data_IF_354635012197
#
_entry.id   IF_354635012197
#
_cell.length_a   1.000
_cell.length_b   1.000
_cell.length_c   1.000
_cell.angle_alpha   90.00
_cell.angle_beta   90.00
_cell.angle_gamma   90.00
#
_symmetry.space_group_name_H-M   'P 1'
#
loop_
_entity.id
_entity.type
_entity.pdbx_description
1 polymer ?
#
# COMPACT_ATOMS: atom_id res chain seq x y z
N UNK A 1 13.56 -52.21 -23.93
CA UNK A 1 13.84 -51.03 -23.89
C UNK A 1 12.66 -49.53 -24.27
N UNK A 2 11.66 -49.59 -23.19
CA UNK A 2 10.85 -48.90 -23.12
C UNK A 2 10.60 -48.34 -21.67
N UNK A 3 11.33 -49.05 -20.83
CA UNK A 3 11.52 -48.11 -19.18
C UNK A 3 12.49 -46.95 -19.14
N UNK A 4 13.74 -46.84 -20.11
CA UNK A 4 14.31 -46.48 -20.53
C UNK A 4 13.84 -44.47 -20.45
N UNK A 5 12.93 -44.55 -21.20
CA UNK A 5 11.98 -43.22 -21.76
C UNK A 5 11.26 -42.66 -21.20
N UNK A 6 10.85 -43.20 -19.81
CA UNK A 6 9.86 -42.77 -18.38
C UNK A 6 10.54 -42.29 -18.04
N UNK A 7 11.75 -42.32 -17.47
CA UNK A 7 12.91 -41.33 -16.08
C UNK A 7 13.24 -40.16 -16.97
N UNK A 8 12.96 -39.83 -18.33
CA UNK A 8 13.98 -38.90 -18.66
C UNK A 8 12.50 -37.82 -18.48
N UNK A 9 11.35 -37.98 -18.67
CA UNK A 9 10.48 -37.20 -19.39
C UNK A 9 10.18 -36.11 -18.05
N UNK A 10 10.45 -36.16 -16.97
CA UNK A 10 10.35 -35.59 -15.68
C UNK A 10 11.36 -34.69 -15.49
N UNK A 11 12.44 -34.96 -16.04
CA UNK A 11 13.78 -33.94 -16.26
C UNK A 11 13.83 -32.35 -16.72
N UNK A 12 13.21 -32.59 -18.14
CA UNK A 12 13.13 -31.43 -18.93
C UNK A 12 12.06 -30.43 -18.55
N UNK A 13 11.53 -31.10 -17.58
CA UNK A 13 10.09 -29.72 -17.03
C UNK A 13 11.03 -28.94 -15.77
N UNK A 14 11.88 -29.79 -15.73
CA UNK A 14 13.20 -28.85 -14.39
C UNK A 14 13.83 -27.86 -14.98
N UNK A 15 14.46 -27.59 -16.16
CA UNK A 15 15.73 -26.94 -16.40
C UNK A 15 14.93 -25.95 -17.33
N UNK A 16 13.91 -25.65 -17.81
CA UNK A 16 12.89 -24.35 -18.32
C UNK A 16 13.49 -23.08 -17.59
N UNK A 17 14.34 -22.38 -18.00
CA UNK A 17 14.72 -21.18 -17.38
C UNK A 17 13.05 -20.82 -17.40
N UNK A 18 12.25 -20.22 -16.02
CA UNK A 18 11.61 -19.23 -16.11
C UNK A 18 12.23 -18.38 -16.21
N UNK A 19 12.02 -17.94 -17.61
CA UNK A 19 11.58 -16.31 -17.74
C UNK A 19 11.06 -15.54 -17.13
N UNK A 20 11.77 -15.26 -16.03
CA UNK A 20 10.88 -14.13 -14.66
C UNK A 20 11.01 -12.77 -15.17
N UNK A 21 10.70 -12.45 -16.58
CA UNK A 21 10.18 -11.44 -16.94
C UNK A 21 10.01 -11.07 -15.66
N UNK A 22 10.41 -10.50 -14.90
CA UNK A 22 9.89 -9.02 -14.09
C UNK A 22 9.15 -7.87 -14.88
N UNK A 23 7.75 -8.10 -14.16
CA UNK A 23 6.62 -7.41 -14.06
C UNK A 23 7.11 -6.39 -14.46
N UNK A 24 7.53 -5.57 -15.58
CA UNK A 24 8.63 -4.18 -15.60
C UNK A 24 7.53 -3.74 -16.75
N UNK A 25 6.21 -3.79 -16.63
CA UNK A 25 5.08 -2.92 -17.18
C UNK A 25 4.59 -1.98 -15.92
N UNK A 26 4.16 -1.05 -16.71
CA UNK A 26 3.75 0.37 -16.03
C UNK A 26 2.54 -0.12 -15.13
N UNK A 27 3.01 -0.35 -13.37
CA UNK A 27 2.18 -1.31 -12.96
C UNK A 27 1.14 -0.11 -12.11
N UNK A 28 -0.16 -0.12 -12.43
CA UNK A 28 -0.82 0.95 -12.31
C UNK A 28 -1.08 0.94 -10.93
N UNK A 29 -0.46 1.61 -9.77
CA UNK A 29 -0.27 1.82 -8.58
C UNK A 29 -1.07 2.55 -8.30
N UNK A 30 -2.67 3.45 -9.22
CA UNK A 30 -3.70 3.73 -8.67
C UNK A 30 -4.35 2.89 -7.87
N UNK A 31 -4.35 1.55 -8.42
CA UNK A 31 -5.50 0.66 -7.41
C UNK A 31 -4.88 0.20 -5.52
N UNK A 32 -3.41 0.30 -5.86
CA UNK A 32 -2.73 0.87 -4.45
C UNK A 32 -3.03 1.82 -3.99
N UNK A 33 -2.90 2.82 -4.28
CA UNK A 33 -3.18 4.46 -4.22
C UNK A 33 -5.09 4.75 -3.13
N UNK A 34 -5.68 3.89 -4.28
CA UNK A 34 -7.02 4.04 -4.28
C UNK A 34 -7.38 3.16 -2.97
N UNK A 35 -6.25 2.42 -2.50
CA UNK A 35 -6.60 1.15 -1.56
C UNK A 35 -6.09 1.74 -0.38
N UNK A 36 -4.93 2.29 -0.11
CA UNK A 36 -4.39 3.01 0.90
C UNK A 36 -5.03 3.78 1.28
N UNK A 37 -4.85 5.39 0.14
CA UNK A 37 -5.86 6.59 0.70
C UNK A 37 -6.87 6.68 1.26
N UNK A 38 -8.08 5.92 0.50
CA UNK A 38 -9.53 5.88 0.97
C UNK A 38 -9.88 4.80 2.48
N UNK A 39 -9.18 3.82 2.50
CA UNK A 39 -9.37 3.35 3.89
C UNK A 39 -8.62 4.15 4.71
N UNK A 40 -7.34 4.85 4.16
CA UNK A 40 -7.06 5.90 5.50
C UNK A 40 -8.17 6.73 5.76
N UNK A 41 -8.56 7.72 4.73
CA UNK A 41 -9.56 8.52 5.05
C UNK A 41 -10.53 8.12 5.84
N UNK A 42 -11.34 6.89 5.42
CA UNK A 42 -12.75 6.47 5.44
C UNK A 42 -12.20 6.41 7.78
N UNK A 43 -10.83 5.58 7.83
CA UNK A 43 -10.57 5.21 9.23
C UNK A 43 -10.46 6.54 10.02
N UNK A 44 -10.19 7.45 9.25
CA UNK A 44 -9.84 8.82 10.05
C UNK A 44 -10.93 9.61 9.73
N UNK A 45 -11.52 9.60 9.01
CA UNK A 45 -13.42 10.03 9.29
C UNK A 45 -14.47 9.28 9.86
N UNK A 46 -14.32 7.97 9.78
CA UNK A 46 -14.69 7.73 11.55
C UNK A 46 -14.59 8.18 12.65
N UNK A 47 -13.03 7.91 12.84
CA UNK A 47 -12.57 8.83 13.97
C UNK A 47 -13.19 9.91 14.77
N UNK A 48 -13.18 10.42 13.31
CA UNK A 48 -13.18 12.10 14.00
C UNK A 48 -14.70 12.08 14.34
N UNK A 49 -15.90 11.62 13.40
CA UNK A 49 -17.27 11.70 13.48
C UNK A 49 -17.78 11.09 15.20
N UNK A 50 -16.55 10.51 15.85
CA UNK A 50 -16.69 10.00 17.16
C UNK A 50 -16.22 10.87 18.27
N UNK A 51 -15.74 12.34 17.78
CA UNK A 51 -15.14 12.99 18.57
C UNK A 51 -13.47 12.93 18.95
N UNK A 52 -13.11 12.09 18.33
CA UNK A 52 -11.81 12.05 18.48
C UNK A 52 -10.46 13.57 18.11
N UNK A 53 -9.83 13.77 18.55
CA UNK A 53 -9.00 14.15 18.16
C UNK A 53 -7.98 14.33 16.91
N UNK A 54 -7.23 14.79 15.86
CA UNK A 54 -6.99 14.51 15.54
C UNK A 54 -5.65 13.68 15.24
N UNK A 55 -5.01 13.85 16.19
CA UNK A 55 -3.78 12.79 16.33
C UNK A 55 -4.18 11.51 16.83
N UNK A 56 -4.99 11.38 17.60
CA UNK A 56 -5.98 9.73 18.04
C UNK A 56 -6.20 9.40 16.95
N UNK A 57 -7.10 10.07 15.87
CA UNK A 57 -7.79 10.02 14.69
C UNK A 57 -6.87 9.69 13.73
N UNK A 58 -5.44 9.94 13.67
CA UNK A 58 -4.30 9.92 12.42
C UNK A 58 -4.15 8.25 12.94
N UNK A 59 -3.06 8.04 14.55
CA UNK A 59 -2.58 7.23 14.80
C UNK A 59 -3.39 5.92 14.63
N UNK A 60 -5.41 6.16 14.63
CA UNK A 60 -5.98 4.49 14.32
C UNK A 60 -6.44 4.92 13.31
N UNK A 61 -6.47 5.62 12.45
CA UNK A 61 -6.01 5.37 10.97
C UNK A 61 -5.02 4.92 10.41
N UNK A 62 -3.73 4.93 10.86
CA UNK A 62 -2.36 4.32 10.82
C UNK A 62 -2.70 2.77 11.14
N UNK A 63 -3.18 2.49 12.37
CA UNK A 63 -2.95 1.44 12.62
C UNK A 63 -3.96 0.46 12.34
N UNK A 64 -4.96 0.99 11.54
CA UNK A 64 -6.23 0.23 11.31
C UNK A 64 -6.04 0.29 9.20
N UNK A 65 -5.30 0.58 9.07
CA UNK A 65 -4.52 0.62 7.45
C UNK A 65 -3.39 0.33 6.96
N UNK A 66 -3.32 0.01 6.06
CA UNK A 66 -1.90 -0.71 5.85
C UNK A 66 -0.84 0.20 5.62
N UNK A 67 -0.98 1.30 5.46
CA UNK A 67 -0.06 2.56 5.08
C UNK A 67 1.25 1.88 6.51
N UNK A 68 1.28 0.97 7.41
CA UNK A 68 2.31 0.61 8.57
C UNK A 68 2.95 -0.85 7.63
N UNK A 69 2.23 -1.49 6.79
CA UNK A 69 2.68 -2.68 6.30
C UNK A 69 2.94 -2.92 4.52
N UNK A 70 3.02 -1.66 3.71
CA UNK A 70 3.02 -1.36 2.84
C UNK A 70 4.26 -0.87 2.60
N UNK A 71 5.19 -1.24 1.63
CA UNK A 71 6.28 -0.95 1.11
C UNK A 71 6.12 -0.09 -0.56
N UNK A 72 6.33 1.23 0.01
CA UNK A 72 6.06 2.60 -1.12
C UNK A 72 7.20 2.32 -2.22
N UNK A 73 6.97 2.56 -3.50
CA UNK A 73 7.95 3.08 -4.18
C UNK A 73 8.61 4.15 -4.06
N UNK A 74 10.31 4.10 -4.07
CA UNK A 74 11.04 5.34 -3.72
C UNK A 74 10.92 6.67 -4.50
N UNK A 75 10.10 7.24 -4.69
CA UNK A 75 9.43 8.62 -5.85
C UNK A 75 8.36 9.02 -4.62
N UNK A 76 8.81 10.40 -4.81
CA UNK A 76 8.31 11.73 -3.67
C UNK A 76 6.55 12.24 -4.76
N UNK A 77 6.77 12.00 -6.04
CA UNK A 77 6.10 11.84 -6.82
C UNK A 77 4.46 11.44 -6.14
N UNK A 78 4.97 9.99 -6.33
CA UNK A 78 4.14 8.94 -5.38
C UNK A 78 3.31 9.51 -4.13
N UNK A 79 4.01 9.48 -3.37
CA UNK A 79 3.84 10.15 -1.67
C UNK A 79 2.83 11.50 -1.79
N UNK A 80 3.32 12.42 -2.19
CA UNK A 80 2.69 13.36 -2.95
C UNK A 80 1.13 13.22 -3.44
N UNK A 81 1.19 12.60 -4.47
CA UNK A 81 -0.74 12.20 -5.38
C UNK A 81 -1.40 10.97 -4.16
N UNK A 82 -0.43 10.36 -3.72
CA UNK A 82 -1.29 9.52 -2.27
C UNK A 82 -1.98 10.24 -1.36
N UNK A 83 -1.33 11.64 -0.91
CA UNK A 83 -1.63 12.42 -0.01
C UNK A 83 -2.61 13.36 -0.13
N UNK A 84 -3.03 13.98 -1.91
CA UNK A 84 -3.76 14.27 -2.33
C UNK A 84 -4.65 14.01 -2.45
N UNK A 85 -5.16 12.46 -2.98
CA UNK A 85 -5.48 11.74 -2.97
C UNK A 85 -6.59 11.40 -2.00
N UNK A 86 -5.89 11.02 -0.61
CA UNK A 86 -6.62 10.48 0.42
C UNK A 86 -7.05 12.19 1.03
N UNK A 87 -6.40 13.42 1.52
CA UNK A 87 -7.08 14.55 1.73
C UNK A 87 -8.46 14.63 1.00
N UNK A 88 -8.69 14.84 -0.57
CA UNK A 88 -9.45 15.12 -1.16
C UNK A 88 -10.80 14.34 -0.43
N UNK A 89 -10.44 12.89 -0.29
CA UNK A 89 -11.21 11.66 0.38
C UNK A 89 -12.20 12.47 1.76
N UNK A 90 -11.14 12.76 2.30
CA UNK A 90 -11.40 13.37 3.92
C UNK A 90 -11.94 14.34 3.59
N UNK A 91 -12.21 15.29 2.56
CA UNK A 91 -12.40 16.40 2.69
C UNK A 91 -13.94 16.34 1.99
N UNK A 92 -14.15 15.33 1.27
CA UNK A 92 -15.32 15.07 0.85
C UNK A 92 -16.79 14.18 1.77
N UNK A 93 -15.96 13.53 2.79
CA UNK A 93 -16.61 13.03 3.54
C UNK A 93 -16.68 13.17 4.94
N UNK A 94 -15.83 14.06 5.29
CA UNK A 94 -15.65 14.35 6.58
C UNK A 94 -15.45 16.11 6.88
N UNK A 95 -14.97 16.81 6.01
CA UNK A 95 -14.77 17.92 6.07
C UNK A 95 -15.55 19.10 7.17
N UNK A 96 -16.60 18.75 7.17
CA UNK A 96 -17.23 19.40 8.01
C UNK A 96 -16.40 19.61 9.79
N UNK A 97 -15.84 18.54 9.54
CA UNK A 97 -15.32 18.28 11.53
C UNK A 97 -14.07 18.10 11.50
N UNK A 98 -13.45 18.73 10.28
CA UNK A 98 -11.79 18.77 10.19
C UNK A 98 -11.16 20.28 9.89
N UNK A 99 -10.45 20.94 11.05
CA UNK A 99 -10.20 21.93 10.49
C UNK A 99 -8.72 22.17 9.65
N UNK A 100 -8.77 23.16 9.36
CA UNK A 100 -7.57 23.61 8.52
C UNK A 100 -6.15 23.48 8.90
N UNK A 101 -6.23 23.30 10.46
CA UNK A 101 -5.08 22.90 11.17
C UNK A 101 -4.49 21.51 11.00
N UNK A 102 -5.62 20.75 11.46
CA UNK A 102 -5.86 19.34 11.20
C UNK A 102 -5.37 18.76 10.07
N UNK A 103 -5.67 19.47 9.09
CA UNK A 103 -5.14 18.96 7.57
C UNK A 103 -3.94 19.29 7.57
N UNK A 104 -3.25 20.52 8.18
CA UNK A 104 -1.56 20.37 7.74
C UNK A 104 -0.69 18.96 9.13
N UNK A 105 -1.30 18.87 9.95
CA UNK A 105 -0.41 18.06 10.95
C UNK A 105 -1.35 16.72 10.32
N UNK A 106 -1.78 16.35 10.00
CA UNK A 106 -2.24 15.19 9.31
C UNK A 106 -1.26 14.86 7.66
N UNK A 107 -0.89 15.88 7.30
CA UNK A 107 0.04 16.01 5.83
C UNK A 107 0.88 15.61 6.37
N UNK A 108 1.66 16.31 7.57
CA UNK A 108 3.55 15.94 7.90
C UNK A 108 2.76 14.32 8.87
N UNK A 109 2.03 14.01 9.23
CA UNK A 109 2.33 13.25 9.80
C UNK A 109 2.09 11.87 8.89
N UNK A 110 1.28 12.00 7.61
CA UNK A 110 0.92 11.09 6.68
C UNK A 110 2.90 10.96 6.13
N UNK A 111 3.05 12.10 5.68
CA UNK A 111 4.65 12.01 4.80
C UNK A 111 5.65 11.31 6.18
N UNK A 112 5.74 11.62 6.98
CA UNK A 112 6.50 11.22 7.59
C UNK A 112 6.27 9.07 7.87
N UNK A 113 5.36 8.86 7.43
CA UNK A 113 4.88 7.39 7.59
C UNK A 113 5.01 6.78 6.36
N UNK A 114 4.69 7.72 5.51
CA UNK A 114 4.99 7.73 3.99
C UNK A 114 6.36 7.21 3.65
N UNK A 115 7.41 8.08 3.94
CA UNK A 115 8.94 8.23 3.69
C UNK A 115 9.56 7.10 5.02
N UNK A 116 8.83 6.57 5.89
CA UNK A 116 9.11 5.33 6.28
C UNK A 116 8.66 3.61 5.52
N UNK A 117 7.29 4.12 5.44
CA UNK A 117 6.91 2.82 3.92
C UNK A 117 7.80 2.69 3.13
N UNK A 118 8.17 3.92 2.20
CA UNK A 118 9.48 3.62 1.28
C UNK A 118 10.57 3.19 1.27
N UNK A 119 11.29 3.21 2.76
CA UNK A 119 12.21 2.93 2.98
C UNK A 119 11.90 1.22 3.64
N UNK A 120 11.02 0.71 3.56
CA UNK A 120 10.66 -0.60 3.84
C UNK A 120 11.22 -1.71 2.67
N UNK A 121 12.09 -2.73 2.80
CA UNK A 121 11.84 -3.43 2.08
C UNK A 121 10.48 -4.13 1.42
N UNK A 122 10.58 -4.33 -0.05
CA UNK A 122 9.40 -4.52 -0.07
C UNK A 122 8.83 -5.74 0.10
N UNK A 123 8.62 -6.57 1.03
CA UNK A 123 7.79 -8.01 1.37
C UNK A 123 6.92 -8.23 0.55
N UNK A 124 7.06 -8.94 -0.51
CA UNK A 124 6.49 -9.70 -1.26
C UNK A 124 6.03 -11.19 -0.41
N UNK A 125 4.94 -11.19 -0.06
CA UNK A 125 5.06 -12.55 1.19
C UNK A 125 5.09 -13.94 -0.06
N UNK A 126 6.03 -14.67 0.03
CA UNK A 126 6.42 -15.65 -0.72
C UNK A 126 5.13 -16.38 -0.72
N UNK A 127 4.25 -16.71 -1.48
CA UNK A 127 3.59 -17.52 -1.68
C UNK A 127 3.66 -19.12 -1.51
N UNK A 128 4.46 -19.65 0.07
CA UNK A 128 4.39 -21.12 -0.11
C UNK A 128 3.27 -22.01 -0.98
N UNK A 129 3.43 -22.26 -1.81
CA UNK A 129 2.71 -23.31 -2.75
C UNK A 129 2.78 -24.62 -2.07
N UNK A 130 1.99 -25.26 -0.78
CA UNK A 130 1.21 -26.38 -0.52
C UNK A 130 0.45 -27.17 -1.62
#
# INVERSE_FOLDING_TARGET
>A
MFILISIILPIIIFIAPINVKAIQGNLDLSSAQNSVGKRFAKAFCDAKREGLDSEFASEYALNNTYLKFVAFPDDDEYLDNLWEFTRNNILDNCGDFVEINDLKELEIFFNEEGVIASNRDLYLPIFENN
#
